data_IF_060877307216
#
_entry.id   IF_060877307216
#
_cell.length_a   1.000
_cell.length_b   1.000
_cell.length_c   1.000
_cell.angle_alpha   90.00
_cell.angle_beta   90.00
_cell.angle_gamma   90.00
#
_symmetry.space_group_name_H-M   'P 1'
#
loop_
_entity.id
_entity.type
_entity.pdbx_description
1 polymer ?
#
# COMPACT_ATOMS: atom_id res chain seq x y z
N UNK A 1 18.56 -13.36 13.24
CA UNK A 1 17.75 -14.15 12.16
C UNK A 1 15.47 -13.20 13.01
N UNK A 2 15.97 -13.35 14.52
CA UNK A 2 14.71 -12.64 14.83
C UNK A 2 14.26 -11.45 14.27
N UNK A 3 15.03 -10.48 14.15
CA UNK A 3 14.96 -9.09 13.19
C UNK A 3 14.33 -9.11 11.95
N UNK A 4 14.94 -9.81 11.24
CA UNK A 4 14.15 -10.39 10.00
C UNK A 4 12.91 -10.69 9.46
N UNK A 5 12.34 -11.87 10.72
CA UNK A 5 11.18 -11.89 10.75
C UNK A 5 9.99 -11.11 10.52
N UNK A 6 10.42 -10.49 12.17
CA UNK A 6 9.80 -9.08 12.03
C UNK A 6 9.66 -8.31 11.16
N UNK A 7 10.35 -7.73 10.39
CA UNK A 7 10.57 -6.76 9.21
C UNK A 7 9.43 -7.42 8.63
N UNK A 8 9.64 -8.85 8.38
CA UNK A 8 9.02 -9.14 7.03
C UNK A 8 7.02 -9.23 7.58
N UNK A 9 6.96 -9.33 8.98
CA UNK A 9 5.70 -9.44 9.18
C UNK A 9 5.07 -7.91 9.55
N UNK A 10 5.89 -6.98 10.00
CA UNK A 10 5.24 -5.62 10.35
C UNK A 10 5.08 -5.19 8.86
N UNK A 11 6.26 -4.92 7.95
CA UNK A 11 6.52 -4.47 6.68
C UNK A 11 4.92 -4.99 5.67
N UNK A 12 4.89 -5.90 6.08
CA UNK A 12 3.64 -6.74 4.52
C UNK A 12 2.76 -6.43 5.73
N UNK A 13 2.42 -6.12 7.35
CA UNK A 13 1.02 -5.99 7.46
C UNK A 13 1.03 -4.81 7.37
N UNK A 14 1.85 -3.68 7.37
CA UNK A 14 2.02 -2.17 6.98
C UNK A 14 1.39 -2.11 5.47
N UNK A 15 2.13 -3.28 4.42
CA UNK A 15 1.73 -2.72 3.28
C UNK A 15 0.32 -3.18 2.91
N UNK A 16 0.07 -4.12 2.94
CA UNK A 16 -1.51 -4.70 2.92
C UNK A 16 -2.55 -3.89 3.75
N UNK A 17 -2.57 -2.85 4.51
CA UNK A 17 -3.31 -1.68 5.47
C UNK A 17 -3.17 -0.53 4.72
N UNK A 18 -2.05 -0.51 3.82
CA UNK A 18 -2.11 1.02 3.03
C UNK A 18 -2.69 0.64 2.31
N UNK A 19 -2.15 -0.86 1.15
CA UNK A 19 -2.86 -0.76 0.03
C UNK A 19 -4.76 -0.54 0.23
N UNK A 20 -5.44 -1.16 1.21
CA UNK A 20 -6.68 -1.46 1.73
C UNK A 20 -7.08 -0.03 1.99
N UNK A 21 -6.33 0.94 2.90
CA UNK A 21 -6.78 2.72 3.05
C UNK A 21 -6.70 3.15 1.59
N UNK A 22 -5.42 3.11 0.78
CA UNK A 22 -5.86 3.85 -0.79
C UNK A 22 -6.95 3.45 -1.35
N UNK A 23 -7.25 2.00 -1.20
CA UNK A 23 -8.44 1.69 -2.07
C UNK A 23 -9.96 2.60 -1.46
N UNK A 24 -9.66 2.41 -0.07
CA UNK A 24 -10.80 2.96 0.40
C UNK A 24 -11.15 4.19 0.20
N UNK A 25 -9.94 4.89 0.15
CA UNK A 25 -9.63 6.44 0.03
C UNK A 25 -10.54 6.72 -1.07
N UNK A 26 -10.03 6.31 -2.11
CA UNK A 26 -10.64 6.34 -3.76
C UNK A 26 -12.04 5.82 -3.68
N UNK A 27 -12.07 5.53 -3.00
CA UNK A 27 -13.43 4.89 -3.39
C UNK A 27 -14.82 5.40 -2.51
N UNK A 28 -14.56 6.21 -1.43
CA UNK A 28 -15.17 6.86 -0.74
C UNK A 28 -15.05 8.39 -1.46
N UNK A 29 -14.03 9.13 -1.78
CA UNK A 29 -14.22 9.94 -2.54
C UNK A 29 -15.19 9.88 -4.14
N UNK A 30 -15.19 8.57 -4.58
CA UNK A 30 -15.88 8.45 -5.71
C UNK A 30 -17.62 8.79 -5.38
N UNK A 31 -17.74 7.60 -4.12
CA UNK A 31 -19.20 8.00 -3.24
C UNK A 31 -19.37 9.41 -3.22
N UNK A 32 -18.70 10.29 -2.77
CA UNK A 32 -19.22 11.45 -2.45
C UNK A 32 -19.57 12.66 -3.60
N UNK A 33 -18.16 12.16 -4.79
CA UNK A 33 -18.70 12.93 -5.31
C UNK A 33 -19.23 12.52 -6.86
N UNK A 34 -20.71 11.62 -6.44
CA UNK A 34 -21.58 11.24 -7.33
C UNK A 34 -20.76 10.13 -8.42
N UNK A 35 -19.60 10.70 -9.00
CA UNK A 35 -18.91 9.92 -9.93
C UNK A 35 -17.44 9.40 -9.63
N UNK A 36 -16.88 8.19 -10.11
CA UNK A 36 -15.34 7.87 -9.86
C UNK A 36 -14.72 8.86 -10.35
N UNK A 37 -13.61 9.25 -9.40
CA UNK A 37 -12.36 10.12 -9.12
C UNK A 37 -11.55 9.78 -10.14
N UNK A 38 -10.93 8.38 -10.07
CA UNK A 38 -10.01 7.61 -10.71
C UNK A 38 -10.53 6.52 -11.70
N UNK A 39 -10.10 5.93 -12.57
CA UNK A 39 -10.63 4.63 -13.34
C UNK A 39 -10.04 3.57 -12.23
N UNK A 40 -11.25 2.60 -12.48
CA UNK A 40 -11.36 1.27 -11.63
C UNK A 40 -9.69 0.87 -11.83
N UNK A 41 -9.12 0.85 -12.25
CA UNK A 41 -7.58 0.23 -13.23
C UNK A 41 -6.80 0.76 -12.70
N UNK A 42 -6.77 2.23 -12.70
CA UNK A 42 -6.03 3.38 -11.82
C UNK A 42 -5.71 3.47 -10.46
N UNK A 43 -6.96 3.10 -10.11
CA UNK A 43 -7.39 2.54 -8.84
C UNK A 43 -6.87 1.16 -7.76
N UNK A 44 -7.42 0.72 -8.45
CA UNK A 44 -6.24 -0.56 -8.23
C UNK A 44 -4.81 -1.12 -8.63
N UNK A 45 -4.40 0.05 -9.38
CA UNK A 45 -2.99 0.21 -9.84
C UNK A 45 -2.40 0.60 -8.54
N UNK A 46 -2.84 1.67 -8.41
CA UNK A 46 -2.34 2.41 -7.18
C UNK A 46 -2.29 2.11 -5.48
N UNK A 47 -3.62 1.28 -5.34
CA UNK A 47 -3.81 0.93 -4.00
C UNK A 47 -2.86 -0.62 -4.03
N UNK A 48 -2.26 -0.54 -5.20
CA UNK A 48 -0.84 -2.43 -5.21
C UNK A 48 0.51 -1.67 -5.35
N UNK A 49 0.36 -1.22 -6.59
CA UNK A 49 2.29 -0.29 -6.56
C UNK A 49 2.34 0.42 -5.72
N UNK A 50 1.77 1.09 -5.34
CA UNK A 50 2.37 2.08 -4.06
C UNK A 50 2.70 1.55 -2.53
N UNK A 51 2.26 0.84 -2.10
CA UNK A 51 2.40 -0.34 -1.30
C UNK A 51 3.51 -1.15 -1.37
N UNK A 52 3.62 -1.64 -1.90
CA UNK A 52 4.72 -2.33 -2.38
C UNK A 52 5.70 -1.38 -3.26
N UNK A 53 5.89 -0.65 -3.62
CA UNK A 53 7.31 0.01 -4.06
C UNK A 53 7.65 0.58 -2.76
N UNK A 54 7.02 1.01 -1.78
CA UNK A 54 7.28 1.44 0.01
C UNK A 54 7.74 0.35 0.42
N UNK A 55 7.52 -0.99 0.50
CA UNK A 55 7.99 -2.19 1.25
C UNK A 55 9.05 -2.41 0.72
N UNK A 56 9.51 -2.33 -0.91
CA UNK A 56 10.79 -2.56 -1.39
C UNK A 56 11.64 -1.41 -0.66
N UNK A 57 11.66 -0.48 -0.84
CA UNK A 57 12.27 0.64 -0.32
C UNK A 57 12.98 0.78 0.91
N UNK A 58 11.94 0.00 1.65
CA UNK A 58 11.54 0.22 3.50
C UNK A 58 13.04 -1.68 3.73
N UNK A 59 12.41 -2.49 2.35
CA UNK A 59 13.69 -3.44 2.91
C UNK A 59 15.07 -3.33 2.30
N UNK A 60 14.90 -2.32 1.19
CA UNK A 60 16.15 -1.52 0.72
C UNK A 60 17.28 -0.61 1.49
N UNK A 61 16.63 -0.25 2.83
CA UNK A 61 17.18 0.61 3.92
C UNK A 61 17.17 -0.34 5.40
N UNK A 62 16.97 -1.46 4.93
CA UNK A 62 16.56 -2.28 6.25
C UNK A 62 17.67 -2.95 5.91
N UNK A 63 18.13 -3.40 4.45
CA UNK A 63 19.16 -4.53 4.26
C UNK A 63 20.70 -4.07 3.93
N UNK A 64 20.45 -2.43 4.14
CA UNK A 64 21.42 -1.78 4.00
C UNK A 64 22.30 -1.46 5.70
N UNK A 65 21.47 -1.43 6.53
CA UNK A 65 21.71 -1.43 7.80
C UNK A 65 22.43 -2.61 8.83
#
# INVERSE_FOLDING_TARGET
MYKKGLFWVFGVLQSVSLGAIIFLLFRTLGVINGKPVIGLDAHITLSVVFPVFLLMVEYLIYSRK
#
